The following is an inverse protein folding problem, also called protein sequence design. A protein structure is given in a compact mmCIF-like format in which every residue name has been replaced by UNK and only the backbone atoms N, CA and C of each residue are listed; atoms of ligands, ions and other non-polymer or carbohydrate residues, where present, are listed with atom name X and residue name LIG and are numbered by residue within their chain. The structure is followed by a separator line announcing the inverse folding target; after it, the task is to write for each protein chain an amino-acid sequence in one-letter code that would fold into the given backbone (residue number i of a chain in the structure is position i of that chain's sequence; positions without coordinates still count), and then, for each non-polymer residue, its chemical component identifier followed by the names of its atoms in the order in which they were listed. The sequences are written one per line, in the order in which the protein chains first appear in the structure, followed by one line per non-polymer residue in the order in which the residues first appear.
data_IF_113459529063
#
_entry.id   IF_113459529063
#
_cell.length_a   1.000
_cell.length_b   1.000
_cell.length_c   1.000
_cell.angle_alpha   90.00
_cell.angle_beta   90.00
_cell.angle_gamma   90.00
#
_symmetry.space_group_name_H-M   'P 1'
#
loop_
_entity.id
_entity.type
_entity.pdbx_description
1 polymer ?
#
# COMPACT_ATOMS: atom_id res chain seq x y z
N UNK A 1 -11.13 -0.88 -3.81
CA UNK A 1 -10.32 -1.34 -2.64
C UNK A 1 -9.12 -1.81 -3.37
N UNK A 2 -7.97 -1.28 -3.03
CA UNK A 2 -6.66 -1.81 -4.09
C UNK A 2 -6.11 -2.50 -3.40
N UNK A 3 -5.31 -3.94 -4.14
CA UNK A 3 -4.70 -4.94 -3.92
C UNK A 3 -3.34 -4.31 -4.28
N UNK A 4 -2.28 -5.21 -3.27
CA UNK A 4 -0.57 -4.71 -3.01
C UNK A 4 -0.62 -4.74 -5.18
N UNK A 5 -0.79 -5.51 -5.49
CA UNK A 5 -0.19 -5.71 -7.08
C UNK A 5 -0.66 -4.53 -7.98
N UNK A 6 -1.89 -3.89 -7.56
CA UNK A 6 -2.91 -2.61 -8.05
C UNK A 6 -1.54 -1.57 -7.90
N UNK A 7 -1.35 -1.76 -6.32
CA UNK A 7 -0.54 -0.36 -6.26
C UNK A 7 1.21 -0.63 -6.78
N UNK A 8 1.25 -1.68 -6.87
CA UNK A 8 2.60 -1.64 -7.43
C UNK A 8 2.80 -1.16 -9.13
N UNK A 9 1.36 -1.67 -9.41
CA UNK A 9 1.10 -0.77 -11.16
C UNK A 9 1.13 0.84 -10.78
N UNK A 10 0.58 1.54 -9.82
CA UNK A 10 0.14 2.64 -9.49
C UNK A 10 1.84 3.71 -9.39
N UNK A 11 2.79 2.89 -8.54
CA UNK A 11 3.84 3.53 -7.73
C UNK A 11 5.16 2.88 -7.82
N UNK A 12 6.48 3.45 -8.33
CA UNK A 12 7.33 2.70 -8.25
C UNK A 12 8.19 1.74 -6.96
N UNK A 13 7.12 2.08 -6.35
CA UNK A 13 7.83 1.30 -4.88
C UNK A 13 7.73 0.14 -4.68
N UNK A 14 8.98 -0.90 -4.58
CA UNK A 14 8.78 -2.15 -4.37
C UNK A 14 9.82 -2.42 -3.13
N UNK A 15 9.52 -3.94 -2.61
CA UNK A 15 10.57 -4.44 -1.68
C UNK A 15 11.70 -4.04 -1.15
N UNK A 16 12.30 -3.49 -0.62
CA UNK A 16 12.17 -3.33 0.84
C UNK A 16 11.08 -1.75 1.00
N UNK A 17 11.04 -1.05 0.67
CA UNK A 17 10.32 0.11 0.85
C UNK A 17 8.97 0.17 0.22
N UNK A 18 8.22 -0.88 -0.17
CA UNK A 18 6.26 -0.89 -0.56
C UNK A 18 5.82 -1.29 0.90
N UNK A 19 5.63 -0.22 2.04
CA UNK A 19 4.99 -0.41 2.45
C UNK A 19 3.35 -0.49 3.22
N UNK A 20 2.66 -0.86 1.93
CA UNK A 20 1.24 -0.69 1.63
C UNK A 20 1.06 -1.99 1.13
N UNK A 21 0.20 -3.01 2.06
CA UNK A 21 -0.75 -3.94 1.45
C UNK A 21 -1.70 -3.75 1.03
N UNK A 22 -2.73 -2.91 1.02
CA UNK A 22 -3.82 -2.98 0.77
C UNK A 22 -4.65 -1.18 1.01
N UNK A 23 -5.43 -0.50 0.05
CA UNK A 23 -5.88 0.71 0.26
C UNK A 23 -7.68 0.12 0.40
N UNK A 24 -8.00 0.80 1.24
CA UNK A 24 -9.69 0.78 1.58
C UNK A 24 -10.38 1.39 1.27
N UNK A 25 -9.93 2.77 1.04
CA UNK A 25 -10.25 4.31 0.66
C UNK A 25 -9.82 5.38 -0.12
N UNK A 26 -10.08 5.65 -0.98
CA UNK A 26 -9.40 6.55 -1.75
C UNK A 26 -10.32 7.86 -2.47
N UNK A 27 -10.24 8.95 -1.94
CA UNK A 27 -10.50 10.33 -2.10
C UNK A 27 -9.35 11.32 -3.18
N UNK A 28 -9.38 10.99 -4.21
CA UNK A 28 -8.51 11.91 -4.83
C UNK A 28 -8.36 13.12 -4.67
N UNK A 29 -7.42 13.21 -4.71
CA UNK A 29 -6.78 15.12 -4.32
C UNK A 29 -7.06 15.26 -3.05
N UNK A 30 -7.52 14.64 -1.88
CA UNK A 30 -7.94 14.72 -0.64
C UNK A 30 -7.55 13.73 0.51
N UNK A 31 -7.76 12.68 0.39
CA UNK A 31 -7.44 11.57 1.30
C UNK A 31 -7.02 9.66 0.75
N UNK A 32 -6.57 8.87 1.84
CA UNK A 32 -6.58 8.22 1.44
C UNK A 32 -6.37 7.05 2.64
N UNK A 33 -6.83 5.93 2.74
CA UNK A 33 -7.01 5.24 3.88
C UNK A 33 -6.30 3.39 3.75
N UNK A 34 -4.93 3.21 4.07
CA UNK A 34 -4.45 2.18 3.99
C UNK A 34 -4.18 1.33 5.32
N UNK A 35 -3.96 -0.10 4.72
CA UNK A 35 -3.69 -0.79 5.96
C UNK A 35 -1.68 -1.41 5.39
N UNK A 36 -1.17 -1.42 6.73
CA UNK A 36 0.15 -2.30 6.70
C UNK A 36 0.11 -3.12 7.87
N UNK A 37 0.55 -4.64 7.30
CA UNK A 37 0.31 -5.39 8.05
C UNK A 37 1.35 -5.63 8.24
N UNK A 38 2.17 -5.52 10.29
CA UNK A 38 3.18 -5.37 10.89
C UNK A 38 3.42 -6.88 11.73
N UNK A 39 4.29 -7.37 10.98
CA UNK A 39 5.38 -8.84 11.54
C UNK A 39 6.26 -8.65 11.90
N UNK A 40 6.83 -10.11 12.90
CA UNK A 40 8.26 -10.17 13.21
C UNK A 40 9.11 -10.40 12.01
N UNK A 41 8.74 -11.06 11.14
CA UNK A 41 9.44 -10.90 9.86
C UNK A 41 9.73 -10.36 8.75
N UNK A 42 9.64 -8.64 8.84
CA UNK A 42 9.86 -7.65 8.26
C UNK A 42 11.01 -6.99 8.87
N UNK A 43 11.87 -6.50 7.51
CA UNK A 43 13.63 -6.33 8.08
C UNK A 43 13.98 -5.12 8.31
#
# INVERSE_FOLDING_TARGET
MLTNIEIQNIIPHRYPFLLIDKVVEVEPGKRAVGIKNVSVNEP
#
